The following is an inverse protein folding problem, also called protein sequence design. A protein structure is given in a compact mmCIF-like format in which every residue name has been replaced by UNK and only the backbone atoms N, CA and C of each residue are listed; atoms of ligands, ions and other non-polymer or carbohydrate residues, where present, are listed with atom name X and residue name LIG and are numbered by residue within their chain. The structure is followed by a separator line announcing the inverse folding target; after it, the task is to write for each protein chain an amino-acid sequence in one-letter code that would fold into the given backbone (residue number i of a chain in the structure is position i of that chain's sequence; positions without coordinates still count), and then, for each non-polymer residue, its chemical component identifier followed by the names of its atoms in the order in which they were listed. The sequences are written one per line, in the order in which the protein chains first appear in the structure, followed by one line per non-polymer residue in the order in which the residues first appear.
data_IF_449017256649
#
_entry.id   IF_449017256649
#
_cell.length_a   1.000
_cell.length_b   1.000
_cell.length_c   1.000
_cell.angle_alpha   90.00
_cell.angle_beta   90.00
_cell.angle_gamma   90.00
#
_symmetry.space_group_name_H-M   'P 1'
#
loop_
_entity.id
_entity.type
_entity.pdbx_description
1 polymer ?
#
# COMPACT_ATOMS: atom_id res chain seq x y z
N UNK A 1 -31.62 -20.53 -9.86
CA UNK A 1 -30.44 -20.57 -9.41
C UNK A 1 -30.02 -19.57 -10.07
N UNK A 2 -29.20 -18.50 -9.90
CA UNK A 2 -28.56 -17.05 -10.60
C UNK A 2 -27.19 -17.84 -10.20
N UNK A 3 -26.86 -18.17 -11.23
CA UNK A 3 -24.97 -18.57 -11.03
C UNK A 3 -24.53 -17.21 -11.42
N UNK A 4 -24.18 -16.51 -9.49
CA UNK A 4 -22.71 -15.03 -9.71
C UNK A 4 -21.79 -15.67 -10.85
N UNK A 5 -21.58 -15.15 -11.92
CA UNK A 5 -19.92 -15.12 -12.59
C UNK A 5 -19.44 -13.91 -11.36
N UNK A 6 -18.54 -15.05 -11.05
CA UNK A 6 -17.52 -14.36 -10.22
C UNK A 6 -16.18 -13.52 -10.65
N UNK A 7 -16.36 -12.49 -11.09
CA UNK A 7 -15.97 -11.42 -11.50
C UNK A 7 -14.36 -11.61 -11.13
N UNK A 8 -13.69 -11.96 -12.31
CA UNK A 8 -12.08 -12.65 -11.85
C UNK A 8 -11.28 -11.24 -11.58
N UNK A 9 -10.81 -10.82 -11.20
CA UNK A 9 -9.35 -9.76 -10.72
C UNK A 9 -8.56 -9.75 -12.14
N UNK A 10 -8.60 -8.39 -12.90
CA UNK A 10 -7.57 -8.64 -13.88
C UNK A 10 -5.65 -8.85 -13.99
N UNK A 11 -5.90 -9.04 -12.43
CA UNK A 11 -4.46 -9.27 -12.26
C UNK A 11 -4.48 -10.45 -11.27
N UNK A 12 -3.35 -11.28 -11.67
CA UNK A 12 -2.99 -12.17 -10.25
C UNK A 12 -2.95 -12.16 -9.15
N UNK A 13 -3.13 -13.12 -7.87
CA UNK A 13 -3.18 -12.97 -6.98
C UNK A 13 -1.63 -11.91 -6.04
N UNK A 14 -1.00 -12.62 -6.28
CA UNK A 14 0.60 -11.57 -5.78
C UNK A 14 0.52 -10.42 -6.99
N UNK A 15 0.36 -10.08 -7.83
CA UNK A 15 0.22 -8.48 -8.36
C UNK A 15 -1.30 -7.44 -7.56
N UNK A 16 -2.05 -8.87 -6.98
CA UNK A 16 -2.94 -8.21 -6.09
C UNK A 16 -2.83 -7.58 -5.02
N UNK A 17 -1.77 -8.57 -4.12
CA UNK A 17 -1.36 -8.23 -2.99
C UNK A 17 -0.47 -7.18 -3.13
N UNK A 18 0.39 -7.12 -3.76
CA UNK A 18 1.41 -6.17 -4.22
C UNK A 18 1.00 -4.83 -3.90
N UNK A 19 -0.20 -4.54 -5.13
CA UNK A 19 -1.19 -3.45 -4.99
C UNK A 19 -1.90 -2.82 -3.58
N UNK A 20 -2.19 -3.95 -3.41
CA UNK A 20 -3.17 -3.39 -2.02
C UNK A 20 -2.46 -3.11 -0.39
N UNK A 21 -1.07 -3.86 -0.77
CA UNK A 21 -0.18 -3.71 0.19
C UNK A 21 0.52 -1.91 0.21
N UNK A 22 1.08 -1.50 -1.53
CA UNK A 22 1.01 -0.55 -1.42
C UNK A 22 0.03 0.78 -1.32
N UNK A 23 -0.81 0.26 -1.35
CA UNK A 23 -2.33 1.46 -1.59
C UNK A 23 -2.43 1.24 -0.06
N UNK A 24 -2.69 0.38 0.92
CA UNK A 24 -2.63 0.42 2.50
C UNK A 24 -1.50 1.10 3.19
N UNK A 25 -0.43 1.18 2.49
CA UNK A 25 0.73 1.90 3.05
C UNK A 25 1.04 3.70 2.77
N UNK A 26 0.32 3.99 1.33
CA UNK A 26 0.11 5.24 1.35
C UNK A 26 -1.21 5.65 1.84
N UNK A 27 -2.43 4.91 1.80
CA UNK A 27 -3.22 5.57 2.77
C UNK A 27 -2.74 5.71 4.72
N UNK A 28 -1.62 5.10 5.19
CA UNK A 28 -1.32 4.96 6.37
C UNK A 28 -0.21 6.00 6.32
N UNK A 29 0.75 6.82 5.29
CA UNK A 29 1.61 7.58 5.60
C UNK A 29 0.60 9.13 5.53
N UNK A 30 -0.59 9.07 4.63
CA UNK A 30 -1.26 9.94 4.68
C UNK A 30 -1.97 10.59 6.03
N UNK A 31 -2.55 9.35 6.78
CA UNK A 31 -2.95 9.35 8.26
C UNK A 31 -1.80 10.11 9.28
N UNK A 32 -0.78 9.41 9.18
CA UNK A 32 0.16 9.79 10.01
C UNK A 32 0.53 10.93 10.04
N UNK A 33 0.89 11.65 8.47
CA UNK A 33 1.18 12.77 8.64
C UNK A 33 0.19 13.86 9.30
N UNK A 34 -1.26 13.93 8.89
CA UNK A 34 -2.14 14.57 9.19
C UNK A 34 -2.09 14.38 11.12
N UNK A 35 -1.81 12.98 11.47
CA UNK A 35 -2.07 12.90 13.02
C UNK A 35 -0.62 13.73 13.91
N UNK A 36 0.28 13.99 13.22
CA UNK A 36 1.47 14.24 12.96
C UNK A 36 1.53 16.39 13.37
N UNK A 37 0.71 16.45 12.65
CA UNK A 37 0.23 17.90 12.11
C UNK A 37 -0.50 18.45 12.92
N UNK A 38 -2.00 17.81 13.59
CA UNK A 38 -2.69 17.61 14.39
C UNK A 38 -1.83 17.99 15.81
N UNK A 39 -0.94 17.73 15.96
CA UNK A 39 0.01 17.97 17.56
C UNK A 39 -0.77 17.36 18.28
N UNK A 40 0.38 16.39 19.24
CA UNK A 40 -0.04 16.06 20.58
C UNK A 40 0.98 15.35 21.06
N UNK A 41 0.76 14.38 22.22
CA UNK A 41 1.64 13.23 22.56
C UNK A 41 1.84 12.30 21.45
N UNK A 42 2.59 11.67 20.95
CA UNK A 42 3.15 11.05 20.48
C UNK A 42 3.50 11.73 18.82
N UNK A 43 3.31 12.80 18.31
CA UNK A 43 3.03 13.30 16.83
C UNK A 43 4.59 12.63 16.18
N UNK A 44 5.68 12.28 17.32
CA UNK A 44 7.02 12.14 17.16
C UNK A 44 6.92 10.83 16.01
N UNK A 45 6.11 9.71 17.16
CA UNK A 45 5.90 8.40 16.83
C UNK A 45 5.46 8.50 15.10
N UNK A 46 4.69 9.58 14.99
CA UNK A 46 3.91 8.88 13.83
C UNK A 46 4.63 9.45 12.62
N UNK A 47 5.35 10.89 12.92
CA UNK A 47 6.27 10.89 12.06
C UNK A 47 7.61 10.24 11.29
N UNK A 48 7.85 9.04 12.66
CA UNK A 48 8.59 8.14 12.50
C UNK A 48 7.90 6.69 11.77
N UNK A 49 6.96 6.72 11.74
CA UNK A 49 6.18 5.68 10.98
C UNK A 49 5.63 5.93 9.62
N UNK A 50 5.57 7.28 9.54
CA UNK A 50 5.29 7.67 7.91
C UNK A 50 6.62 7.34 7.17
N UNK A 51 7.75 7.75 7.82
CA UNK A 51 9.13 7.16 7.21
C UNK A 51 8.90 6.18 7.01
N UNK A 52 9.07 5.25 7.78
CA UNK A 52 8.86 3.95 7.70
C UNK A 52 8.33 3.28 6.61
N UNK A 53 7.16 3.94 6.55
CA UNK A 53 6.10 3.04 5.97
C UNK A 53 6.64 3.87 4.09
N UNK A 54 7.41 4.59 4.02
CA UNK A 54 7.53 5.51 3.00
C UNK A 54 8.74 4.63 1.94
N UNK A 55 8.99 3.71 2.95
CA UNK A 55 10.56 3.40 2.68
C UNK A 55 10.17 2.00 2.12
N UNK A 56 9.13 1.68 2.96
CA UNK A 56 8.25 -0.01 2.39
C UNK A 56 7.47 0.29 1.56
N UNK A 57 6.75 1.45 1.14
CA UNK A 57 6.03 1.56 -0.01
C UNK A 57 7.16 1.61 -0.78
N UNK A 58 8.68 2.11 -0.70
CA UNK A 58 9.40 2.13 -2.40
C UNK A 58 9.48 0.75 -2.40
N UNK A 59 9.79 -0.24 -1.38
CA UNK A 59 10.15 -1.49 -1.88
C UNK A 59 9.13 -2.15 -2.58
N UNK A 60 7.62 -2.11 -2.01
CA UNK A 60 6.48 -2.35 -3.16
C UNK A 60 6.48 -2.10 -4.42
N UNK A 61 6.93 -0.50 -4.21
CA UNK A 61 6.85 -0.62 -5.93
C UNK A 61 7.54 -1.15 -6.58
N UNK A 62 9.38 -1.07 -6.28
CA UNK A 62 9.88 -1.72 -6.92
C UNK A 62 9.60 -3.54 -7.33
N UNK A 63 9.24 -3.99 -6.13
CA UNK A 63 8.98 -5.83 -6.43
C UNK A 63 7.37 -5.63 -7.25
N UNK A 64 6.82 -4.76 -7.50
CA UNK A 64 5.26 -4.59 -8.55
C UNK A 64 6.33 -4.36 -9.64
N UNK A 65 7.04 -3.21 -10.10
CA UNK A 65 7.81 -3.27 -11.56
C UNK A 65 8.30 -4.49 -11.83
N UNK A 66 8.79 -5.35 -11.29
CA UNK A 66 9.77 -6.50 -11.34
C UNK A 66 8.50 -7.32 -11.55
N UNK A 67 7.03 -7.49 -10.42
CA UNK A 67 6.50 -8.74 -11.23
C UNK A 67 5.71 -8.41 -12.24
N UNK A 68 5.95 -7.14 -13.00
CA UNK A 68 4.86 -6.23 -14.15
C UNK A 68 5.50 -6.68 -15.39
N UNK A 69 7.33 -6.46 -15.22
CA UNK A 69 8.39 -6.80 -16.61
C UNK A 69 8.28 -8.13 -16.68
N UNK A 70 8.29 -8.92 -15.24
CA UNK A 70 8.75 -10.92 -15.90
C UNK A 70 7.33 -11.43 -16.58
N UNK A 71 6.33 -10.25 -16.93
CA UNK A 71 5.19 -10.87 -17.29
C UNK A 71 5.01 -10.35 -19.05
N UNK A 72 5.68 -9.39 -19.46
CA UNK A 72 5.85 -8.91 -21.05
C UNK A 72 6.70 -9.62 -21.79
#
# INVERSE_FOLDING_TARGET
MQTMTRTQSPVDNATYNLLQALTSKLEAIEAYNKYATDGGPGAELFVQMAREDAEHAKNLVNELRKQLTSRS
#
